data_IF_413421337406
#
_entry.id   IF_413421337406
#
_cell.length_a   1.000
_cell.length_b   1.000
_cell.length_c   1.000
_cell.angle_alpha   90.00
_cell.angle_beta   90.00
_cell.angle_gamma   90.00
#
_symmetry.space_group_name_H-M   'P 1'
#
loop_
_entity.id
_entity.type
_entity.pdbx_description
1 polymer ?
#
# COMPACT_ATOMS: atom_id res chain seq x y z
N UNK A 1 6.44 24.82 0.35
CA UNK A 1 6.67 23.29 0.19
C UNK A 1 7.32 23.29 1.20
N UNK A 2 7.09 22.01 1.98
CA UNK A 2 7.53 21.28 3.33
C UNK A 2 7.74 22.57 4.62
N UNK A 3 7.20 23.29 4.79
CA UNK A 3 7.76 24.30 5.62
C UNK A 3 6.04 25.17 6.58
N UNK A 4 5.36 24.11 7.05
CA UNK A 4 4.47 24.30 7.63
C UNK A 4 4.76 24.59 8.82
N UNK A 5 6.04 24.27 9.63
CA UNK A 5 6.32 25.03 10.71
C UNK A 5 6.85 26.75 10.86
N UNK A 6 6.18 27.47 9.69
CA UNK A 6 5.92 28.88 9.25
C UNK A 6 4.85 29.78 9.79
N UNK A 7 3.26 28.84 9.17
CA UNK A 7 2.31 29.31 8.93
C UNK A 7 1.94 29.90 10.37
N UNK A 8 2.35 29.86 11.73
CA UNK A 8 1.57 30.83 12.84
C UNK A 8 2.50 32.31 12.39
N UNK A 9 4.03 32.14 12.02
CA UNK A 9 4.70 33.40 11.78
C UNK A 9 3.86 34.15 10.73
N UNK A 10 4.11 33.63 9.41
CA UNK A 10 3.22 33.91 8.58
C UNK A 10 2.08 34.67 8.23
N UNK A 11 0.87 33.83 9.25
CA UNK A 11 -0.14 34.38 9.60
C UNK A 11 -0.12 35.55 10.22
N UNK A 12 0.70 35.86 11.35
CA UNK A 12 0.93 37.19 11.76
C UNK A 12 1.23 38.14 11.25
N UNK A 13 2.89 37.96 10.32
CA UNK A 13 3.18 39.05 9.01
C UNK A 13 1.82 39.36 8.31
N UNK A 14 1.25 38.98 8.02
CA UNK A 14 0.38 39.17 6.59
C UNK A 14 -1.19 38.45 7.32
N UNK A 15 -1.78 39.35 8.07
CA UNK A 15 -3.20 39.47 8.07
C UNK A 15 -4.17 39.56 6.84
N UNK A 16 -5.29 38.63 6.80
CA UNK A 16 -6.13 37.97 5.76
C UNK A 16 -5.15 37.28 4.67
N UNK A 17 -4.12 36.91 4.38
CA UNK A 17 -3.72 35.70 3.79
C UNK A 17 -4.02 34.36 4.12
N UNK A 18 -4.65 33.29 3.08
CA UNK A 18 -4.83 32.17 2.91
C UNK A 18 -3.49 31.78 2.90
N UNK A 19 -3.14 30.82 4.00
CA UNK A 19 -2.19 29.89 3.51
C UNK A 19 -2.71 28.36 3.54
N UNK A 20 -1.56 27.82 2.48
CA UNK A 20 -1.68 26.01 2.23
C UNK A 20 -0.43 25.60 2.11
N UNK A 21 -0.25 24.06 2.12
CA UNK A 21 1.06 23.37 2.25
C UNK A 21 0.62 23.39 0.91
N UNK A 22 2.06 23.48 -0.38
CA UNK A 22 1.52 22.71 -1.78
C UNK A 22 2.33 21.56 -1.61
N UNK A 23 3.15 21.48 -1.29
CA UNK A 23 3.72 20.03 -0.95
C UNK A 23 4.58 19.30 0.17
N UNK A 24 3.66 18.33 0.78
CA UNK A 24 3.92 18.01 2.37
C UNK A 24 4.58 16.76 2.14
N UNK A 25 5.55 15.73 3.01
CA UNK A 25 6.01 14.61 3.31
C UNK A 25 4.10 14.26 4.39
N UNK A 26 4.53 12.63 4.43
CA UNK A 26 3.06 12.01 4.55
C UNK A 26 3.54 11.46 6.26
N UNK A 27 4.90 11.57 6.47
CA UNK A 27 4.91 11.68 8.18
C UNK A 27 4.38 13.14 8.66
N UNK A 28 4.36 14.06 7.98
CA UNK A 28 4.30 15.13 8.89
C UNK A 28 2.20 15.56 9.06
N UNK A 29 1.79 14.56 8.29
CA UNK A 29 0.18 14.98 8.11
C UNK A 29 -0.36 15.26 9.45
N UNK A 30 -0.20 14.41 10.02
CA UNK A 30 -0.82 14.66 12.17
C UNK A 30 -0.36 16.30 12.57
N UNK A 31 0.62 16.42 12.22
CA UNK A 31 1.41 17.72 12.18
C UNK A 31 0.51 18.79 11.47
N UNK A 32 1.12 19.01 10.09
CA UNK A 32 -0.15 19.72 9.35
C UNK A 32 -1.79 20.00 9.65
N UNK A 33 -2.13 18.82 9.89
CA UNK A 33 -3.48 18.60 9.90
C UNK A 33 -4.29 19.28 11.27
N UNK A 34 -3.06 18.91 12.62
CA UNK A 34 -3.41 19.65 13.54
C UNK A 34 -3.22 21.61 13.54
N UNK A 35 -2.57 21.90 12.60
CA UNK A 35 -2.09 23.49 12.45
C UNK A 35 -3.47 23.83 11.26
N UNK A 36 -3.71 23.11 10.69
CA UNK A 36 -5.20 23.49 9.94
C UNK A 36 -6.73 23.45 10.55
N UNK A 37 -6.37 22.31 12.06
CA UNK A 37 -7.68 22.34 12.60
C UNK A 37 -7.38 23.68 13.78
N UNK A 38 -6.67 24.13 14.25
CA UNK A 38 -6.18 25.67 14.67
C UNK A 38 -6.33 26.75 14.28
N UNK A 39 -5.21 26.85 13.29
CA UNK A 39 -5.40 28.50 12.22
C UNK A 39 -6.09 28.71 11.23
N UNK A 40 -7.57 29.49 11.50
CA UNK A 40 -8.62 29.26 10.62
C UNK A 40 -7.95 30.11 9.10
N UNK A 41 -6.76 30.87 8.83
CA UNK A 41 -6.59 31.14 7.46
C UNK A 41 -5.23 30.21 7.37
N UNK A 42 -5.17 28.83 7.62
CA UNK A 42 -4.79 27.38 7.17
C UNK A 42 -5.34 26.69 6.37
N UNK A 43 -5.87 26.82 5.19
CA UNK A 43 -6.66 26.12 4.38
C UNK A 43 -6.58 24.67 4.26
N UNK A 44 -5.70 24.39 4.62
CA UNK A 44 -5.00 22.79 3.96
C UNK A 44 -3.09 22.40 3.76
N UNK A 45 -3.18 21.29 3.25
CA UNK A 45 -1.97 20.48 2.95
C UNK A 45 -2.16 19.84 1.69
N UNK A 46 -1.10 19.62 0.71
CA UNK A 46 -1.39 18.62 -0.17
C UNK A 46 0.29 18.09 0.10
N UNK A 47 -0.25 16.43 0.43
CA UNK A 47 0.62 15.34 0.30
C UNK A 47 1.98 14.88 -0.82
N UNK A 48 3.07 14.78 -1.12
CA UNK A 48 3.50 14.26 -2.42
C UNK A 48 4.26 12.95 -1.82
N UNK A 49 3.61 12.12 -2.49
CA UNK A 49 2.26 12.26 -3.41
C UNK A 49 1.09 11.12 -3.11
N UNK A 50 -0.16 11.90 -3.48
CA UNK A 50 -1.44 10.92 -3.05
C UNK A 50 -1.11 9.51 -3.68
N UNK A 51 -0.94 9.20 -5.27
CA UNK A 51 -0.98 8.23 -6.21
C UNK A 51 0.06 8.18 -7.04
N UNK A 52 1.42 7.12 -6.87
CA UNK A 52 2.14 6.77 -7.06
C UNK A 52 2.43 6.77 -8.51
N UNK A 53 3.40 6.81 -9.34
CA UNK A 53 3.49 7.17 -11.06
C UNK A 53 5.05 7.19 -11.16
N UNK A 54 5.23 6.69 -12.88
CA UNK A 54 6.43 6.59 -13.54
C UNK A 54 6.98 7.71 -13.17
N UNK A 55 8.74 7.53 -13.24
CA UNK A 55 9.71 8.97 -13.64
C UNK A 55 10.27 9.11 -12.03
N UNK A 56 10.88 10.23 -11.88
CA UNK A 56 11.44 10.66 -10.42
C UNK A 56 11.79 9.27 -9.89
N UNK A 57 12.65 8.03 -10.50
CA UNK A 57 13.08 6.75 -10.13
C UNK A 57 13.49 6.89 -8.54
N UNK A 58 12.98 5.90 -7.75
CA UNK A 58 12.71 5.65 -6.03
C UNK A 58 12.84 6.82 -5.55
N UNK A 59 12.42 8.22 -5.85
CA UNK A 59 12.40 9.29 -5.29
C UNK A 59 12.03 9.09 -4.25
N UNK A 60 10.85 7.68 -3.26
CA UNK A 60 9.95 8.06 -1.66
C UNK A 60 10.93 6.24 -1.33
N UNK A 61 11.35 5.54 -2.30
CA UNK A 61 11.56 4.22 -2.18
C UNK A 61 12.42 3.97 -1.23
N UNK A 62 11.95 3.00 -0.25
CA UNK A 62 12.84 2.20 1.11
C UNK A 62 13.90 1.29 0.37
N UNK A 63 14.92 1.59 -0.34
CA UNK A 63 15.97 0.28 -0.63
C UNK A 63 16.40 -0.62 -0.07
N UNK A 64 16.20 -1.67 -0.38
CA UNK A 64 17.14 -2.77 0.16
C UNK A 64 18.24 -2.91 -0.36
N UNK A 65 18.81 -2.55 -1.74
CA UNK A 65 19.72 -2.63 -2.45
C UNK A 65 21.17 -1.07 -2.59
N UNK A 66 21.91 -1.78 -3.03
CA UNK A 66 22.96 -0.47 -2.93
C UNK A 66 22.85 0.28 -3.91
N UNK A 67 22.13 -0.02 -5.27
CA UNK A 67 22.14 1.10 -5.88
C UNK A 67 20.67 1.94 -5.65
N UNK A 68 20.22 1.75 -4.61
CA UNK A 68 19.26 2.31 -3.52
C UNK A 68 19.34 3.75 -3.10
N UNK A 69 20.54 4.13 -3.32
CA UNK A 69 20.96 5.29 -2.73
C UNK A 69 20.80 6.98 -3.16
N UNK A 70 20.68 7.53 -2.72
CA UNK A 70 20.46 8.70 -3.47
C UNK A 70 19.10 9.29 -3.54
N UNK A 71 19.28 10.33 -4.07
CA UNK A 71 17.89 10.59 -4.55
C UNK A 71 17.29 10.58 -5.74
N UNK A 72 18.43 10.63 -6.70
CA UNK A 72 17.62 9.83 -8.17
C UNK A 72 18.20 8.54 -8.00
N UNK A 73 17.51 7.59 -8.54
CA UNK A 73 18.12 5.80 -8.48
C UNK A 73 18.41 5.90 -9.92
N UNK A 74 19.41 5.21 -10.34
CA UNK A 74 20.10 5.02 -11.55
C UNK A 74 18.65 3.85 -12.31
N UNK A 75 18.94 3.33 -13.56
CA UNK A 75 17.96 2.54 -13.96
C UNK A 75 18.21 1.10 -13.29
N UNK A 76 17.98 0.01 -13.02
CA UNK A 76 16.27 -0.36 -13.44
C UNK A 76 15.25 0.24 -12.28
N UNK A 77 15.51 1.74 -11.55
CA UNK A 77 14.17 2.19 -10.82
C UNK A 77 13.71 2.90 -11.99
N UNK A 78 12.38 2.80 -11.63
CA UNK A 78 11.34 3.23 -12.54
C UNK A 78 10.37 4.10 -12.20
N UNK A 79 9.86 3.56 -10.82
CA UNK A 79 8.81 3.98 -9.98
C UNK A 79 8.91 5.34 -8.93
N UNK A 80 8.44 6.74 -8.86
CA UNK A 80 8.63 7.39 -7.72
C UNK A 80 8.82 6.14 -6.67
N UNK A 81 7.82 5.35 -5.95
CA UNK A 81 7.15 4.77 -4.81
C UNK A 81 7.14 6.20 -3.65
N UNK A 82 6.82 6.89 -4.00
CA UNK A 82 6.42 7.90 -3.14
C UNK A 82 5.16 8.16 -2.72
N UNK A 83 3.96 7.35 -3.45
CA UNK A 83 2.57 7.23 -3.90
C UNK A 83 2.46 6.75 -2.04
N UNK A 84 0.82 7.81 -1.40
CA UNK A 84 0.62 6.99 -0.32
C UNK A 84 -0.57 5.82 -0.80
N UNK A 85 -0.75 5.39 -2.01
CA UNK A 85 -1.23 4.51 -2.73
C UNK A 85 -0.58 4.03 -3.84
N UNK A 86 0.13 2.64 -4.56
CA UNK A 86 0.93 2.22 -5.63
C UNK A 86 0.33 2.43 -6.37
N UNK A 87 1.01 2.48 -7.64
CA UNK A 87 -0.02 2.45 -9.06
C UNK A 87 -1.04 1.52 -9.60
N UNK A 88 -0.59 0.60 -8.40
CA UNK A 88 -2.05 -0.94 -9.07
C UNK A 88 -3.30 -0.23 -8.30
N UNK A 89 -3.06 0.67 -6.82
CA UNK A 89 -4.50 1.73 -6.35
C UNK A 89 -4.39 0.79 -5.14
N UNK A 90 -2.87 0.07 -4.87
CA UNK A 90 -3.56 -0.85 -3.11
C UNK A 90 -2.52 0.31 -1.91
N UNK A 91 -3.67 0.85 -0.95
CA UNK A 91 -3.28 1.24 -0.15
C UNK A 91 -2.02 1.07 0.55
N UNK A 92 -0.70 1.67 0.58
CA UNK A 92 0.45 1.37 2.06
C UNK A 92 0.11 2.20 3.14
N UNK A 93 1.38 2.29 4.29
CA UNK A 93 0.87 2.71 5.50
C UNK A 93 0.96 4.20 5.16
N UNK A 94 1.19 5.17 4.27
CA UNK A 94 1.21 6.88 4.23
C UNK A 94 -0.66 6.84 3.90
N UNK A 95 -1.13 6.08 3.24
CA UNK A 95 -2.58 5.99 3.53
C UNK A 95 -3.33 5.80 4.59
N UNK A 96 -2.94 4.86 5.23
CA UNK A 96 -3.62 4.34 6.64
C UNK A 96 -3.32 5.44 7.54
N UNK A 97 -2.11 5.98 7.71
CA UNK A 97 -1.79 7.15 8.48
C UNK A 97 -2.70 8.11 8.22
N UNK A 98 -2.64 9.05 7.19
CA UNK A 98 -3.80 10.18 6.31
C UNK A 98 -5.40 9.38 6.79
N UNK A 99 -5.88 8.32 6.47
CA UNK A 99 -7.00 7.87 6.73
C UNK A 99 -7.08 8.26 8.32
N UNK A 100 -6.51 7.77 9.07
CA UNK A 100 -6.10 7.72 10.83
C UNK A 100 -6.43 9.21 11.60
N UNK A 101 -5.42 10.06 10.75
CA UNK A 101 -5.59 11.86 11.10
C UNK A 101 -6.59 12.20 10.64
N UNK A 102 -7.30 12.13 9.55
CA UNK A 102 -8.33 12.89 9.38
C UNK A 102 -9.92 12.49 9.26
N UNK A 103 -9.90 11.38 10.23
CA UNK A 103 -10.40 10.70 10.87
C UNK A 103 -11.94 9.90 10.09
N UNK A 104 -11.30 9.07 8.90
CA UNK A 104 -11.67 8.59 8.27
C UNK A 104 -12.04 6.72 8.66
N UNK A 105 -11.70 6.48 9.33
CA UNK A 105 -12.18 5.10 9.55
C UNK A 105 -11.90 5.42 10.77
N UNK A 106 -12.97 4.15 11.71
CA UNK A 106 -12.58 3.98 12.97
C UNK A 106 -12.42 2.32 13.35
N UNK A 107 -11.88 2.00 12.53
CA UNK A 107 -11.16 0.46 12.35
C UNK A 107 -9.10 0.38 12.57
N UNK A 108 -8.79 0.27 13.03
CA UNK A 108 -7.50 0.15 12.76
C UNK A 108 -6.98 -0.18 11.79
N UNK A 109 -6.08 0.38 11.13
CA UNK A 109 -5.35 -0.07 10.16
C UNK A 109 -4.18 -0.69 10.62
N UNK A 110 -3.31 -1.76 10.42
CA UNK A 110 -2.54 -2.77 10.21
C UNK A 110 -1.49 -2.80 9.18
N UNK A 111 -0.50 -2.37 9.25
CA UNK A 111 0.90 -2.12 7.95
C UNK A 111 1.99 -3.22 8.70
N UNK A 112 2.73 -3.51 7.99
CA UNK A 112 3.51 -4.61 8.07
C UNK A 112 5.11 -3.89 7.24
N UNK A 113 6.30 -4.02 7.99
CA UNK A 113 7.33 -3.59 6.48
C UNK A 113 7.39 -4.87 6.03
N UNK A 114 8.48 -4.95 4.79
CA UNK A 114 8.82 -6.22 4.61
C UNK A 114 9.34 -7.13 5.67
N UNK A 115 9.24 -8.11 5.36
CA UNK A 115 9.71 -9.25 6.25
C UNK A 115 10.96 -10.26 5.85
N UNK A 116 10.93 -9.96 4.77
CA UNK A 116 11.62 -11.01 3.68
C UNK A 116 13.52 -11.00 3.29
N UNK A 117 14.04 -9.61 4.11
CA UNK A 117 14.87 -8.75 4.69
C UNK A 117 15.45 -8.90 5.69
N UNK A 118 15.90 -9.62 6.33
CA UNK A 118 16.22 -9.91 7.62
C UNK A 118 17.71 -9.58 7.91
N UNK A 119 17.85 -8.58 8.68
CA UNK A 119 19.55 -8.24 9.25
C UNK A 119 19.77 -6.63 8.33
N UNK A 120 18.89 -6.70 7.11
CA UNK A 120 19.17 -4.86 5.93
C UNK A 120 18.07 -4.16 6.66
N UNK A 121 19.21 -3.29 6.60
CA UNK A 121 18.42 -1.94 6.89
C UNK A 121 18.30 -0.75 5.66
N UNK A 122 17.51 -0.85 5.30
CA UNK A 122 16.84 -0.30 4.11
C UNK A 122 17.66 1.25 4.05
N UNK A 123 17.78 1.99 2.86
CA UNK A 123 17.66 3.48 2.33
C UNK A 123 16.77 3.72 2.13
N UNK A 124 16.67 4.59 3.22
CA UNK A 124 14.86 5.43 3.37
C UNK A 124 14.64 6.80 2.10
N UNK A 125 14.14 6.56 1.96
CA UNK A 125 13.45 7.85 1.05
C UNK A 125 12.68 8.78 1.95
N UNK A 126 12.95 10.15 1.59
CA UNK A 126 11.81 10.71 2.70
C UNK A 126 10.61 11.05 2.60
N UNK A 127 9.84 10.77 1.26
CA UNK A 127 9.10 10.92 0.91
C UNK A 127 7.99 10.07 1.02
N UNK A 128 8.24 8.65 0.75
CA UNK A 128 7.01 7.92 1.52
C UNK A 128 7.04 7.58 3.09
N UNK A 129 7.47 7.85 3.71
CA UNK A 129 7.59 8.07 5.33
C UNK A 129 7.63 6.18 5.65
N UNK A 130 6.88 5.45 5.14
CA UNK A 130 6.54 3.92 5.65
C UNK A 130 6.74 3.09 4.50
N UNK A 131 7.33 2.17 4.40
CA UNK A 131 6.86 0.77 3.08
C UNK A 131 6.03 -0.17 4.08
N UNK A 132 5.57 -0.09 4.63
CA UNK A 132 5.09 -0.65 5.39
C UNK A 132 3.55 -1.38 4.54
N UNK A 133 3.30 -2.39 4.59
CA UNK A 133 1.98 -2.77 3.78
C UNK A 133 0.67 -3.20 4.78
N UNK A 134 -0.37 -3.56 4.01
CA UNK A 134 -1.72 -4.55 4.89
C UNK A 134 -1.73 -5.88 4.80
N UNK A 135 -0.14 -6.63 5.42
CA UNK A 135 -0.04 -7.96 5.52
C UNK A 135 0.37 -8.65 6.31
N UNK A 136 0.20 -9.26 6.72
CA UNK A 136 0.66 -10.46 8.11
C UNK A 136 0.78 -11.93 7.35
N UNK A 137 1.15 -12.02 5.90
CA UNK A 137 1.51 -13.40 5.15
C UNK A 137 3.29 -13.01 4.46
N UNK A 138 3.70 -13.75 4.78
CA UNK A 138 4.98 -13.67 4.81
C UNK A 138 6.15 -15.38 4.44
N UNK A 139 5.61 -15.75 3.91
CA UNK A 139 6.29 -17.73 3.53
C UNK A 139 7.97 -17.93 3.95
N UNK A 140 8.07 -18.53 4.51
CA UNK A 140 9.31 -18.75 4.60
C UNK A 140 10.49 -17.59 5.25
N UNK A 141 9.39 -16.59 5.89
CA UNK A 141 10.14 -15.40 6.90
C UNK A 141 9.95 -15.89 8.44
N UNK A 142 9.57 -16.88 8.80
CA UNK A 142 9.33 -17.43 10.51
C UNK A 142 10.94 -17.31 11.02
N UNK A 143 10.32 -16.08 12.36
CA UNK A 143 11.59 -16.05 13.13
C UNK A 143 11.85 -14.82 12.59
N UNK A 144 12.13 -13.98 11.27
CA UNK A 144 12.66 -12.84 11.17
C UNK A 144 11.38 -11.55 11.89
N UNK A 145 13.19 -11.10 12.06
CA UNK A 145 12.44 -9.47 12.90
C UNK A 145 11.03 -8.35 11.77
N UNK A 146 10.09 -8.48 12.88
CA UNK A 146 8.96 -8.22 12.50
C UNK A 146 7.89 -6.77 12.99
N UNK A 147 8.29 -5.58 12.26
CA UNK A 147 8.13 -3.88 12.43
C UNK A 147 6.37 -3.94 11.97
N UNK A 148 5.41 -3.69 12.90
CA UNK A 148 4.01 -3.52 12.53
C UNK A 148 4.04 -2.07 12.83
N UNK A 149 3.11 -1.52 12.23
CA UNK A 149 2.21 -0.33 12.55
C UNK A 149 1.04 -0.10 12.73
N UNK A 150 0.56 0.11 13.41
CA UNK A 150 -0.95 0.53 13.60
C UNK A 150 -1.38 2.00 13.60
N UNK A 151 -2.03 2.23 13.00
CA UNK A 151 -2.54 3.98 12.57
C UNK A 151 -4.28 3.73 12.91
N UNK A 152 -4.83 4.43 13.93
CA UNK A 152 -5.79 4.78 14.51
C UNK A 152 -5.99 6.27 15.07
N UNK A 153 -7.30 6.50 14.86
CA UNK A 153 -7.11 7.97 16.30
C UNK A 153 -7.83 8.24 17.62
N UNK A 154 -7.65 6.48 17.94
CA UNK A 154 -7.84 6.03 19.26
C UNK A 154 -6.88 6.47 20.43
N UNK A 155 -6.67 6.15 21.49
CA UNK A 155 -6.30 6.53 22.68
C UNK A 155 -4.92 5.94 22.42
N UNK A 156 -5.25 4.20 22.32
CA UNK A 156 -4.03 3.37 22.59
C UNK A 156 -4.64 2.38 21.79
N UNK A 157 -3.21 1.12 21.39
CA UNK A 157 -3.57 0.09 20.50
C UNK A 157 -3.18 -1.01 21.26
N UNK A 158 -3.47 -1.82 21.24
CA UNK A 158 -3.31 -3.44 21.74
C UNK A 158 -2.77 -4.12 20.89
N UNK A 159 -1.53 -5.21 20.91
CA UNK A 159 -1.51 -5.81 19.81
C UNK A 159 -1.66 -7.06 19.96
N UNK A 160 -2.14 -8.37 19.06
CA UNK A 160 -2.25 -10.12 19.56
C UNK A 160 -1.55 -10.54 18.10
N UNK A 161 -0.91 -11.81 18.82
CA UNK A 161 -0.60 -12.28 17.63
C UNK A 161 -0.65 -13.70 18.29
N UNK A 162 -2.11 -14.11 17.34
CA UNK A 162 -2.56 -15.86 17.63
C UNK A 162 -2.90 -15.86 18.79
N UNK A 163 -3.79 -15.01 19.22
CA UNK A 163 -4.59 -14.35 20.45
C UNK A 163 -3.67 -14.18 21.68
N UNK A 164 -2.22 -14.38 21.86
CA UNK A 164 -1.41 -13.64 22.52
C UNK A 164 -1.16 -12.25 22.40
N UNK A 165 -1.47 -11.48 23.50
CA UNK A 165 -0.71 -10.38 23.67
C UNK A 165 0.71 -10.29 23.28
N UNK A 166 1.37 -8.76 22.38
CA UNK A 166 2.33 -8.68 22.21
C UNK A 166 2.54 -7.76 23.09
N UNK A 167 1.80 -6.42 23.16
CA UNK A 167 2.12 -5.54 24.04
C UNK A 167 0.69 -4.51 24.29
N UNK A 168 0.69 -3.37 24.64
CA UNK A 168 -0.20 -2.20 24.33
C UNK A 168 0.36 -1.03 23.95
N UNK A 169 -0.07 -0.08 23.56
CA UNK A 169 1.34 1.33 23.31
C UNK A 169 -0.33 2.52 23.27
N UNK A 170 0.12 3.46 23.79
CA UNK A 170 -0.72 4.84 23.68
C UNK A 170 -0.35 5.36 21.90
N UNK A 171 -1.44 5.87 20.97
CA UNK A 171 -1.17 5.95 19.57
C UNK A 171 -0.97 7.75 19.64
N UNK A 172 0.49 7.64 19.02
CA UNK A 172 1.06 9.14 19.14
C UNK A 172 1.19 9.50 17.88
N UNK A 173 0.48 10.49 17.08
CA UNK A 173 0.18 11.42 16.17
C UNK A 173 -0.66 10.20 15.15
N UNK A 174 -1.39 9.56 15.84
CA UNK A 174 -2.66 8.82 15.30
C UNK A 174 -1.60 7.17 14.65
N UNK A 175 -0.55 7.19 15.27
CA UNK A 175 0.56 5.61 15.08
C UNK A 175 1.10 5.20 15.95
N UNK A 176 1.12 3.73 16.56
CA UNK A 176 2.53 3.03 17.54
C UNK A 176 2.41 2.29 16.76
N UNK A 177 4.42 1.90 17.11
CA UNK A 177 4.99 0.89 16.23
C UNK A 177 5.36 -0.60 17.63
N UNK A 178 4.85 -1.51 16.68
CA UNK A 178 5.61 -2.90 17.64
C UNK A 178 6.51 -3.70 16.93
N UNK A 179 7.14 -4.37 17.72
CA UNK A 179 8.17 -5.16 17.02
C UNK A 179 8.00 -6.62 17.88
N UNK A 180 8.28 -7.76 16.89
CA UNK A 180 8.37 -9.12 17.17
C UNK A 180 8.82 -10.18 16.49
N UNK A 181 8.92 -11.18 16.92
CA UNK A 181 9.17 -12.48 15.25
C UNK A 181 8.10 -12.69 14.74
N UNK A 182 8.53 -12.72 13.59
CA UNK A 182 7.52 -13.13 12.26
C UNK A 182 6.72 -14.63 12.80
N UNK A 183 5.43 -14.90 13.28
CA UNK A 183 5.26 -16.22 12.72
C UNK A 183 3.81 -16.21 12.63
N UNK A 184 3.54 -17.08 11.46
CA UNK A 184 1.85 -16.89 10.64
C UNK A 184 0.94 -17.43 11.62
N UNK A 185 0.01 -16.97 11.08
CA UNK A 185 -1.36 -16.70 12.29
C UNK A 185 -2.09 -15.56 11.73
N UNK A 186 -3.29 -15.18 13.02
CA UNK A 186 -3.46 -13.94 13.03
C UNK A 186 -2.87 -12.89 13.89
N UNK A 187 -2.94 -11.97 13.43
CA UNK A 187 -2.26 -9.93 13.85
C UNK A 187 -3.23 -9.73 14.21
N UNK A 188 -3.90 -9.23 14.88
CA UNK A 188 -4.85 -8.48 15.07
C UNK A 188 -4.40 -7.20 16.44
N UNK A 189 -5.04 -5.95 15.77
CA UNK A 189 -4.73 -5.25 17.09
C UNK A 189 -6.29 -4.48 17.40
N UNK A 190 -6.73 -3.86 18.47
CA UNK A 190 -7.48 -3.72 19.06
C UNK A 190 -7.24 -2.31 20.22
N UNK A 191 -8.23 -1.24 19.34
CA UNK A 191 -8.22 -0.22 19.87
C UNK A 191 -8.81 0.66 20.91
N UNK A 192 -8.73 1.60 21.88
CA UNK A 192 -9.30 1.73 23.26
C UNK A 192 -9.19 3.34 23.32
N UNK A 193 -10.12 3.58 23.82
CA UNK A 193 -10.62 5.35 24.13
C UNK A 193 -9.71 5.38 25.85
N UNK A 194 -9.53 6.44 26.04
CA UNK A 194 -9.32 6.69 27.59
C UNK A 194 -9.40 6.02 28.62
N UNK A 195 -10.90 5.76 28.57
CA UNK A 195 -11.69 4.91 29.72
C UNK A 195 -11.32 3.33 29.70
N UNK A 196 -10.83 2.60 28.39
CA UNK A 196 -9.78 1.51 28.20
C UNK A 196 -11.39 1.29 27.43
N UNK A 197 -12.14 1.35 27.09
CA UNK A 197 -13.09 1.04 26.22
C UNK A 197 -12.63 0.18 24.37
N UNK A 198 -13.00 -0.55 24.21
CA UNK A 198 -12.97 -0.93 23.12
C UNK A 198 -13.65 0.18 21.98
N UNK A 199 -12.58 0.30 21.15
CA UNK A 199 -13.71 1.51 19.58
C UNK A 199 -13.36 0.84 18.45
N UNK A 200 -12.40 0.17 18.23
CA UNK A 200 -12.11 -0.81 17.24
C UNK A 200 -11.03 -1.98 16.87
N UNK A 201 -10.79 -2.59 15.87
CA UNK A 201 -10.49 -4.07 15.81
C UNK A 201 -10.10 -4.21 14.19
N UNK A 202 -8.97 -4.85 13.92
CA UNK A 202 -8.62 -5.26 13.15
C UNK A 202 -7.61 -6.56 12.94
N UNK A 203 -7.68 -7.46 11.99
CA UNK A 203 -6.81 -8.65 11.69
C UNK A 203 -6.64 -8.46 10.62
N UNK A 204 -5.46 -9.03 10.76
CA UNK A 204 -4.96 -9.43 9.31
C UNK A 204 -4.39 -11.18 9.72
N UNK A 205 -4.34 -12.06 8.48
CA UNK A 205 -4.30 -13.11 8.56
C UNK A 205 -3.40 -13.58 7.43
N UNK A 206 -2.53 -14.86 7.89
CA UNK A 206 -1.61 -15.62 6.91
C UNK A 206 -2.08 -16.20 5.75
N UNK A 207 -1.79 -15.99 4.81
CA UNK A 207 -1.94 -17.20 3.68
C UNK A 207 -1.89 -18.51 3.97
N UNK A 208 -2.73 -19.58 3.75
CA UNK A 208 -2.43 -21.05 4.29
C UNK A 208 -1.92 -21.08 2.87
N UNK A 209 -1.58 -23.05 2.74
CA UNK A 209 -0.62 -23.12 2.49
C UNK A 209 -0.81 -23.47 0.91
N UNK A 210 -1.79 -23.69 0.66
CA UNK A 210 -2.27 -23.98 -1.09
C UNK A 210 -2.66 -22.71 -1.62
N UNK A 211 -1.17 -22.18 -2.38
CA UNK A 211 -1.94 -20.54 -3.31
C UNK A 211 -2.37 -21.03 -4.43
N UNK A 212 -2.96 -19.72 -4.72
CA UNK A 212 -3.85 -19.88 -5.87
C UNK A 212 -3.72 -18.55 -6.39
N UNK A 213 -3.83 -17.89 -7.83
CA UNK A 213 -4.14 -17.06 -8.27
C UNK A 213 -5.61 -16.57 -8.25
N UNK A 214 -6.13 -15.55 -7.79
CA UNK A 214 -7.38 -14.23 -7.84
C UNK A 214 -7.00 -13.22 -8.75
N UNK A 215 -7.88 -13.51 -9.39
CA UNK A 215 -8.51 -12.41 -10.49
C UNK A 215 -9.89 -12.21 -10.50
N UNK A 216 -9.83 -10.51 -9.91
CA UNK A 216 -11.01 -9.47 -9.40
C UNK A 216 -10.96 -8.70 -10.67
N UNK A 217 -12.04 -8.76 -11.72
CA UNK A 217 -12.39 -7.62 -12.25
C UNK A 217 -13.51 -6.51 -11.74
N UNK A 218 -13.32 -5.01 -11.70
CA UNK A 218 -13.75 -4.19 -11.69
C UNK A 218 -14.93 -4.21 -11.52
N UNK A 219 -15.30 -4.89 -12.94
CA UNK A 219 -16.70 -5.38 -13.52
C UNK A 219 -16.91 -5.86 -13.96
N UNK A 220 -18.13 -7.02 -13.65
CA UNK A 220 -17.92 -8.08 -14.41
C UNK A 220 -19.26 -7.80 -15.85
N UNK A 221 -19.34 -6.60 -15.75
CA UNK A 221 -19.98 -6.45 -17.35
C UNK A 221 -19.83 -4.97 -17.14
N UNK A 222 -19.67 -5.10 -18.90
CA UNK A 222 -19.17 -3.50 -19.74
C UNK A 222 -19.36 -3.37 -21.09
N UNK A 223 -19.51 -1.93 -21.18
CA UNK A 223 -19.53 -1.64 -22.81
C UNK A 223 -18.57 -2.10 -23.77
N UNK A 224 -18.64 -2.20 -25.01
CA UNK A 224 -17.67 -2.52 -26.03
C UNK A 224 -16.75 -1.63 -26.30
N UNK A 225 -15.39 -2.04 -26.24
CA UNK A 225 -14.00 -1.25 -25.97
C UNK A 225 -13.73 -0.22 -25.32
N UNK A 226 -14.54 -0.39 -23.95
CA UNK A 226 -14.35 -0.05 -22.33
C UNK A 226 -12.84 -0.37 -21.55
N UNK A 227 -12.07 0.14 -21.05
CA UNK A 227 -11.05 -0.25 -20.10
C UNK A 227 -11.33 -0.80 -18.67
N UNK A 228 -10.91 -1.71 -18.39
CA UNK A 228 -11.37 -2.18 -17.43
C UNK A 228 -10.03 -2.88 -16.91
N UNK A 229 -9.73 -3.01 -15.32
CA UNK A 229 -9.00 -3.07 -14.33
C UNK A 229 -9.33 -4.14 -13.78
N UNK A 230 -8.30 -4.92 -13.82
CA UNK A 230 -8.68 -6.77 -13.00
C UNK A 230 -7.18 -6.79 -12.35
N UNK A 231 -7.18 -6.57 -10.97
CA UNK A 231 -6.31 -6.86 -9.99
C UNK A 231 -5.84 -8.56 -10.39
N UNK A 232 -4.94 -8.77 -10.39
CA UNK A 232 -4.30 -10.34 -10.15
C UNK A 232 -3.87 -10.28 -9.15
N UNK A 233 -3.70 -11.83 -7.62
CA UNK A 233 -3.28 -11.66 -6.58
C UNK A 233 -2.95 -13.32 -6.48
N UNK A 234 -1.80 -13.47 -5.78
CA UNK A 234 -1.21 -15.09 -5.50
C UNK A 234 -2.00 -14.55 -3.85
N UNK A 235 -2.84 -16.04 -3.55
CA UNK A 235 -3.60 -15.77 -2.12
C UNK A 235 -3.52 -17.40 -2.20
N UNK A 236 -3.73 -17.48 -0.61
CA UNK A 236 -4.32 -19.05 -0.03
C UNK A 236 -5.75 -18.95 -0.28
N UNK A 237 -6.38 -20.09 -0.09
CA UNK A 237 -7.87 -20.60 -0.18
C UNK A 237 -8.90 -19.70 1.04
N UNK A 238 -8.22 -19.15 1.71
CA UNK A 238 -8.68 -18.27 2.67
C UNK A 238 -8.42 -16.71 2.26
N UNK A 239 -8.17 -16.68 0.69
CA UNK A 239 -8.42 -15.38 0.48
C UNK A 239 -7.08 -14.48 0.47
N UNK A 240 -6.51 -14.69 1.82
CA UNK A 240 -5.11 -13.82 1.82
C UNK A 240 -4.12 -13.33 1.21
N UNK A 241 -3.38 -12.55 0.43
CA UNK A 241 -2.62 -12.61 -0.34
C UNK A 241 -1.16 -13.01 0.19
N UNK A 242 -0.38 -13.57 -0.39
CA UNK A 242 1.00 -14.13 0.21
C UNK A 242 1.87 -13.13 -0.07
N UNK A 243 2.56 -12.45 0.50
CA UNK A 243 3.47 -11.06 -0.08
C UNK A 243 4.67 -11.64 -0.08
N UNK A 244 4.64 -12.83 0.03
CA UNK A 244 6.65 -13.36 -0.13
C UNK A 244 6.20 -14.07 -1.63
N UNK A 245 5.04 -14.11 -2.08
CA UNK A 245 5.25 -15.63 -3.40
C UNK A 245 5.24 -14.26 -4.73
N UNK A 246 6.41 -13.99 -4.77
CA UNK A 246 6.57 -13.15 -6.17
C UNK A 246 7.02 -14.45 -7.11
N UNK A 247 5.88 -14.40 -8.08
CA UNK A 247 6.30 -15.22 -9.26
C UNK A 247 6.32 -14.21 -10.77
N UNK A 248 6.56 -14.79 -11.71
CA UNK A 248 6.44 -13.91 -13.03
C UNK A 248 4.98 -14.87 -13.84
N UNK A 249 3.98 -14.27 -14.15
CA UNK A 249 2.64 -14.27 -14.57
C UNK A 249 2.99 -14.00 -15.90
N UNK A 250 2.43 -14.55 -16.62
CA UNK A 250 1.64 -14.34 -18.19
C UNK A 250 0.25 -14.31 -18.10
N UNK A 251 0.11 -12.67 -19.23
CA UNK A 251 -1.34 -12.78 -18.94
C UNK A 251 -2.08 -12.48 -20.25
N UNK A 252 -2.88 -13.57 -21.01
CA UNK A 252 -3.50 -13.89 -22.63
C UNK A 252 -4.97 -12.82 -22.02
N UNK A 253 -5.50 -12.45 -23.39
CA UNK A 253 -6.39 -11.77 -23.52
C UNK A 253 -7.28 -12.34 -24.29
N UNK A 254 -8.62 -13.07 -24.28
CA UNK A 254 -9.39 -13.44 -25.98
C UNK A 254 -10.64 -12.06 -25.72
N UNK A 255 -10.77 -12.41 -27.44
CA UNK A 255 -12.00 -11.52 -27.88
C UNK A 255 -12.01 -10.19 -26.97
N UNK A 256 -10.90 -8.72 -26.88
CA UNK A 256 -10.21 -8.09 -26.45
C UNK A 256 -8.67 -7.46 -26.81
N UNK A 257 -8.30 -6.77 -25.97
CA UNK A 257 -6.90 -6.10 -26.01
C UNK A 257 -6.25 -6.17 -24.29
N UNK A 258 -4.80 -6.80 -24.88
CA UNK A 258 -4.64 -6.38 -23.14
C UNK A 258 -3.80 -5.12 -23.25
N UNK A 259 -3.99 -3.96 -22.69
CA UNK A 259 -3.30 -2.66 -22.83
C UNK A 259 -2.26 -2.78 -22.29
N UNK A 260 -2.03 -3.55 -21.20
CA UNK A 260 -1.15 -3.57 -19.78
C UNK A 260 -0.87 -4.69 -18.68
N UNK A 261 0.21 -4.98 -18.32
CA UNK A 261 0.46 -6.08 -17.37
C UNK A 261 1.59 -5.97 -16.89
N UNK A 262 1.40 -5.53 -15.04
CA UNK A 262 2.81 -5.76 -14.46
C UNK A 262 1.77 -5.13 -12.85
N UNK A 263 3.76 -5.27 -12.18
CA UNK A 263 3.37 -4.74 -10.61
C UNK A 263 3.65 -3.44 -10.21
N UNK A 264 3.46 -2.75 -9.20
CA UNK A 264 4.04 -1.60 -8.10
C UNK A 264 5.80 -1.68 -8.19
N UNK A 265 6.36 -2.85 -8.67
CA UNK A 265 7.94 -3.05 -8.14
C UNK A 265 8.08 -2.05 -8.84
N UNK A 266 9.00 -0.77 -7.66
CA UNK A 266 9.56 -0.02 -8.39
C UNK A 266 10.79 0.11 -9.36
N UNK A 267 11.61 -1.08 -8.99
CA UNK A 267 12.97 -1.85 -9.80
C UNK A 267 12.76 -2.74 -10.42
N UNK A 268 12.42 -2.64 -12.08
CA UNK A 268 12.31 -3.45 -12.64
C UNK A 268 13.05 -3.46 -14.11
N UNK A 269 13.28 -4.65 -14.92
CA UNK A 269 13.70 -4.17 -16.41
C UNK A 269 12.37 -4.56 -17.10
N UNK A 270 11.53 -5.33 -16.64
CA UNK A 270 9.97 -5.99 -17.34
C UNK A 270 9.27 -4.41 -17.94
N UNK A 271 8.84 -4.85 -19.06
CA UNK A 271 7.74 -4.31 -19.73
C UNK A 271 6.64 -4.53 -19.17
N UNK A 272 5.54 -2.67 -18.86
CA UNK A 272 4.51 -3.78 -18.87
C UNK A 272 3.34 -3.77 -19.81
N UNK A 273 3.90 -3.73 -21.05
CA UNK A 273 3.33 -4.21 -22.66
C UNK A 273 3.86 -5.35 -23.42
N UNK A 274 4.55 -6.38 -22.48
CA UNK A 274 5.18 -7.58 -22.81
C UNK A 274 4.16 -9.21 -22.76
N UNK A 275 2.93 -8.34 -21.76
CA UNK A 275 1.97 -9.38 -21.07
C UNK A 275 2.42 -10.75 -20.01
N UNK A 276 3.63 -10.21 -19.60
CA UNK A 276 4.82 -11.08 -18.70
C UNK A 276 5.25 -10.21 -17.82
N UNK A 277 5.23 -10.97 -16.37
CA UNK A 277 5.71 -9.46 -15.31
C UNK A 277 5.56 -10.55 -14.51
N UNK A 278 6.72 -10.20 -13.22
CA UNK A 278 6.85 -10.61 -11.86
C UNK A 278 5.82 -9.84 -10.93
N UNK A 279 5.07 -10.51 -10.18
CA UNK A 279 4.50 -9.63 -9.21
C UNK A 279 5.64 -9.13 -8.08
N UNK A 280 4.76 -8.09 -7.25
CA UNK A 280 5.12 -7.47 -5.85
C UNK A 280 4.11 -7.54 -5.02
N UNK A 281 5.23 -8.40 -3.75
CA UNK A 281 3.88 -8.40 -3.03
C UNK A 281 2.34 -9.53 -3.25
N UNK A 282 3.11 -10.37 -3.77
CA UNK A 282 2.49 -11.32 -4.55
C UNK A 282 0.64 -10.76 -5.37
N UNK A 283 1.30 -9.30 -5.84
CA UNK A 283 0.42 -8.36 -6.72
C UNK A 283 0.84 -8.05 -7.85
N UNK A 284 -0.16 -7.84 -9.05
CA UNK A 284 -0.09 -7.68 -9.94
C UNK A 284 -1.22 -6.80 -10.73
N UNK A 285 -1.01 -6.22 -11.59
CA UNK A 285 -2.29 -5.84 -12.38
C UNK A 285 -2.62 -5.78 -14.36
N UNK A 286 -4.04 -6.23 -14.35
CA UNK A 286 -4.02 -6.54 -15.71
C UNK A 286 -5.00 -5.26 -16.19
N UNK A 287 -4.28 -4.72 -17.27
CA UNK A 287 -5.48 -3.38 -18.07
C UNK A 287 -5.69 -4.08 -19.60
N UNK A 288 -7.65 -4.50 -19.34
CA UNK A 288 -7.71 -4.71 -20.35
C UNK A 288 -8.83 -3.60 -21.71
N UNK A 289 -8.74 -3.79 -22.70
CA UNK A 289 -10.08 -3.04 -23.67
C UNK A 289 -10.80 -4.38 -24.34
N UNK A 290 -12.45 -4.39 -23.80
CA UNK A 290 -13.42 -4.77 -23.89
C UNK A 290 -13.83 -5.09 -25.44
N UNK A 291 -13.78 -6.15 -25.85
CA UNK A 291 -14.30 -6.79 -27.56
C UNK A 291 -15.12 -5.95 -28.06
N UNK A 292 -16.09 -6.31 -29.12
CA UNK A 292 -17.36 -5.80 -29.90
C UNK A 292 -18.58 -6.92 -29.25
N UNK A 293 -18.55 -7.74 -29.09
CA UNK A 293 -19.57 -8.43 -28.00
C UNK A 293 -19.31 -9.81 -27.86
N UNK A 294 -20.14 -10.51 -26.88
CA UNK A 294 -20.09 -11.36 -25.94
C UNK A 294 -19.82 -11.46 -24.63
N UNK A 295 -18.10 -11.85 -24.63
CA UNK A 295 -17.77 -11.84 -23.39
C UNK A 295 -16.08 -11.17 -23.66
N UNK A 296 -15.23 -10.53 -23.15
CA UNK A 296 -13.45 -10.46 -22.99
C UNK A 296 -13.33 -11.59 -22.00
N UNK A 297 -12.29 -12.58 -22.14
CA UNK A 297 -11.75 -13.41 -20.91
C UNK A 297 -10.55 -12.93 -21.05
N UNK A 298 -9.85 -12.73 -19.76
CA UNK A 298 -8.27 -12.87 -19.14
C UNK A 298 -8.24 -14.11 -18.79
N UNK A 299 -6.95 -14.55 -19.22
CA UNK A 299 -6.56 -15.88 -18.85
C UNK A 299 -5.25 -15.51 -18.38
N UNK A 300 -4.87 -16.06 -17.03
CA UNK A 300 -3.30 -15.71 -16.31
C UNK A 300 -2.91 -16.94 -15.86
N UNK A 301 -1.40 -17.14 -15.97
CA UNK A 301 -0.66 -18.54 -15.28
C UNK A 301 0.65 -18.27 -14.81
N UNK A 302 1.28 -18.87 -13.93
CA UNK A 302 2.25 -19.05 -13.22
C UNK A 302 3.00 -19.77 -13.55
N UNK A 303 4.22 -20.23 -13.74
CA UNK A 303 5.27 -21.84 -13.34
C UNK A 303 4.62 -22.80 -12.57
N UNK A 304 4.06 -22.43 -11.20
CA UNK A 304 3.66 -23.03 -10.12
C UNK A 304 2.43 -23.13 -9.99
N UNK A 305 1.64 -22.13 -10.60
CA UNK A 305 0.01 -21.70 -10.75
C UNK A 305 -0.86 -22.36 -11.54
N UNK A 306 -1.63 -22.92 -11.47
CA UNK A 306 -2.98 -23.10 -12.06
C UNK A 306 -3.16 -22.18 -12.57
N UNK A 307 -3.26 -22.19 -14.37
CA UNK A 307 -4.33 -20.88 -14.85
C UNK A 307 -5.51 -20.34 -14.12
N UNK A 308 -6.07 -19.69 -14.17
CA UNK A 308 -7.26 -18.75 -13.63
C UNK A 308 -7.82 -17.67 -14.90
N UNK A 309 -9.16 -17.95 -15.21
CA UNK A 309 -9.56 -16.91 -16.23
C UNK A 309 -10.58 -15.90 -15.73
N UNK A 310 -11.06 -14.67 -15.43
CA UNK A 310 -11.58 -13.82 -15.54
C UNK A 310 -12.59 -13.78 -16.72
N UNK A 311 -13.57 -13.05 -16.45
CA UNK A 311 -14.78 -13.36 -17.65
C UNK A 311 -15.46 -11.54 -17.78
N UNK A 312 -15.86 -10.78 -18.60
CA UNK A 312 -16.69 -9.70 -18.63
C UNK A 312 -17.26 -9.40 -19.96
N UNK A 313 -18.52 -9.99 -19.28
CA UNK A 313 -19.89 -9.81 -20.01
C UNK A 313 -19.67 -8.50 -21.07
N UNK A 314 -20.07 -8.36 -22.36
CA UNK A 314 -20.14 -7.33 -23.05
C UNK A 314 -21.95 -7.02 -23.35
N UNK A 315 -22.07 -5.51 -23.08
CA UNK A 315 -23.63 -5.03 -23.22
C UNK A 315 -23.74 -4.78 -24.59
#
# INVERSE_FOLDING_TARGET
NYASGRYPLEGKRHPGKILYGSETFHRDIAKNWAMVKKFPYVLGDFMWTAWDYLGEAGLGAWAYTDDGRGFSKPYPWLLADSGAIDILGEPGAPMALARAVWERTDVPAICVRPVNHPGVKPYQGVWRGSNAIASWSWRGCEGNPAVIEVYSSAYSAELLLNGKRIGRKRLKNCAAVFRTGYTSGELTAVCRDKAGTETGRSTLISADRDLRLRLAPEQEQANSGKIIYIPVAICGKNGSVESNADETLTARVENGELLGFGSANPRTEESYQSGCFRTYYGRALAVIRTGKSGATKLTVCGEHLAAQTAEVKIR
#
